data_IF_783198835644
#
_entry.id   IF_783198835644
#
_cell.length_a   1.000
_cell.length_b   1.000
_cell.length_c   1.000
_cell.angle_alpha   90.00
_cell.angle_beta   90.00
_cell.angle_gamma   90.00
#
_symmetry.space_group_name_H-M   'P 1'
#
loop_
_entity.id
_entity.type
_entity.pdbx_description
1 polymer ?
#
# COMPACT_ATOMS: atom_id res chain seq x y z
N UNK A 1 -16.70 29.67 -10.16
CA UNK A 1 -17.22 28.97 -9.07
C UNK A 1 -18.42 29.47 -8.55
N UNK A 2 -19.28 28.33 -8.69
CA UNK A 2 -20.76 28.42 -7.61
C UNK A 2 -20.90 29.42 -5.98
N UNK A 3 -21.52 30.16 -5.80
CA UNK A 3 -21.46 30.77 -3.87
C UNK A 3 -21.36 29.38 -3.73
N UNK A 4 -22.11 28.44 -3.40
CA UNK A 4 -22.33 27.15 -3.18
C UNK A 4 -20.63 26.20 -2.99
N UNK A 5 -19.72 26.46 -4.04
CA UNK A 5 -18.48 25.84 -4.06
C UNK A 5 -18.06 26.43 -3.03
N UNK A 6 -17.85 28.07 -2.99
CA UNK A 6 -17.08 28.88 -2.37
C UNK A 6 -17.60 28.70 -0.74
N UNK A 7 -18.39 28.27 -0.52
CA UNK A 7 -18.93 27.89 0.73
C UNK A 7 -18.32 26.91 1.16
N UNK A 8 -18.69 25.65 1.19
CA UNK A 8 -18.37 24.12 0.84
C UNK A 8 -16.14 24.35 1.14
N UNK A 9 -15.62 25.33 0.51
CA UNK A 9 -14.24 25.08 -0.13
C UNK A 9 -13.81 26.02 1.65
N UNK A 10 -14.76 27.25 2.36
CA UNK A 10 -14.36 28.22 3.35
C UNK A 10 -14.72 26.98 4.41
N UNK A 11 -15.56 26.04 4.51
CA UNK A 11 -15.80 25.17 5.82
C UNK A 11 -14.40 24.26 5.51
N UNK A 12 -14.20 23.53 4.33
CA UNK A 12 -13.01 22.54 4.39
C UNK A 12 -11.95 23.05 5.04
N UNK A 13 -11.70 24.33 4.60
CA UNK A 13 -10.11 25.24 4.82
C UNK A 13 -10.14 25.60 6.82
N UNK A 14 -11.13 25.35 6.89
CA UNK A 14 -11.14 25.21 8.59
C UNK A 14 -10.92 24.06 9.05
N UNK A 15 -11.49 22.51 8.60
CA UNK A 15 -11.20 21.35 9.03
C UNK A 15 -9.84 21.08 9.04
N UNK A 16 -9.47 20.32 10.39
CA UNK A 16 -7.94 20.10 10.68
C UNK A 16 -7.49 19.03 9.66
N UNK A 17 -6.94 18.41 8.88
CA UNK A 17 -6.53 17.37 7.85
C UNK A 17 -6.16 16.49 8.93
N UNK A 18 -6.60 15.37 8.60
CA UNK A 18 -6.71 14.52 9.33
C UNK A 18 -6.39 12.95 8.19
N UNK A 19 -4.81 13.10 7.91
CA UNK A 19 -4.12 11.99 7.69
C UNK A 19 -3.95 10.45 7.09
N UNK A 20 -4.66 9.38 6.60
CA UNK A 20 -4.88 7.99 6.86
C UNK A 20 -3.72 7.57 5.73
N UNK A 21 -3.33 6.86 6.23
CA UNK A 21 -2.18 6.58 5.13
C UNK A 21 -2.82 4.60 5.10
N UNK A 22 -3.12 4.78 3.90
CA UNK A 22 -3.94 3.92 3.49
C UNK A 22 -2.74 2.43 2.68
N UNK A 23 -1.45 2.81 2.78
CA UNK A 23 -0.30 1.82 2.49
C UNK A 23 0.94 1.60 2.60
N UNK A 24 0.93 0.93 3.49
CA UNK A 24 2.37 0.49 4.74
C UNK A 24 2.81 -1.01 5.12
N UNK A 25 4.10 -1.30 5.03
CA UNK A 25 4.51 -2.86 5.68
C UNK A 25 4.97 -2.65 6.66
N UNK A 26 4.33 -3.63 7.64
CA UNK A 26 4.81 -3.66 8.99
C UNK A 26 5.92 -4.60 9.05
N UNK A 27 7.08 -4.01 9.69
CA UNK A 27 8.54 -4.27 10.01
C UNK A 27 8.33 -5.83 10.89
N UNK A 28 9.28 -6.27 10.77
CA UNK A 28 9.16 -7.71 11.88
C UNK A 28 10.67 -7.27 12.54
N UNK A 29 10.60 -6.79 13.55
CA UNK A 29 11.65 -6.91 14.67
C UNK A 29 11.26 -7.56 16.06
N UNK A 30 11.44 -8.57 16.20
CA UNK A 30 11.44 -9.05 17.53
C UNK A 30 12.34 -10.67 17.25
N UNK A 31 13.38 -10.43 17.84
CA UNK A 31 14.41 -12.11 18.23
C UNK A 31 13.29 -13.46 18.55
N UNK A 32 13.68 -14.04 17.30
CA UNK A 32 12.79 -15.42 17.60
C UNK A 32 11.73 -15.34 16.67
N UNK A 33 11.00 -13.98 15.73
CA UNK A 33 10.11 -14.29 14.80
C UNK A 33 11.01 -13.73 13.41
N UNK A 34 12.14 -13.71 13.60
CA UNK A 34 13.11 -12.69 12.35
C UNK A 34 13.95 -13.67 11.66
N UNK A 35 13.93 -15.02 12.30
CA UNK A 35 15.10 -15.97 11.40
C UNK A 35 14.33 -16.18 9.77
N UNK A 36 13.21 -15.84 9.58
CA UNK A 36 13.02 -15.64 8.01
C UNK A 36 11.52 -14.72 7.30
N UNK A 37 11.58 -13.52 8.52
CA UNK A 37 9.86 -13.24 7.72
C UNK A 37 10.44 -11.24 8.21
N UNK A 38 10.46 -10.84 6.80
CA UNK A 38 10.77 -9.02 6.97
C UNK A 38 10.61 -8.98 5.74
N UNK A 39 9.97 -8.21 5.00
CA UNK A 39 10.54 -7.03 3.65
C UNK A 39 11.62 -6.57 3.73
N UNK A 40 12.38 -6.43 4.96
CA UNK A 40 13.50 -5.86 5.19
C UNK A 40 14.87 -6.67 4.58
N UNK A 41 14.84 -7.98 5.28
CA UNK A 41 16.09 -8.76 4.70
C UNK A 41 16.15 -9.04 3.65
N UNK A 42 15.04 -8.96 2.63
CA UNK A 42 15.12 -9.17 1.49
C UNK A 42 16.56 -8.26 0.52
N UNK A 43 16.29 -6.81 1.47
CA UNK A 43 17.18 -6.16 0.40
C UNK A 43 18.81 -6.07 1.49
N UNK A 44 19.23 -6.38 2.99
CA UNK A 44 20.28 -6.68 3.15
C UNK A 44 20.75 -8.07 2.17
N UNK A 45 19.97 -8.65 1.67
CA UNK A 45 21.11 -9.42 0.52
C UNK A 45 20.96 -8.86 -1.06
N UNK A 46 20.61 -8.14 -1.45
CA UNK A 46 20.20 -8.58 -2.86
C UNK A 46 20.34 -6.70 -3.36
N UNK A 47 21.28 -7.13 -4.10
CA UNK A 47 22.52 -5.47 -4.42
C UNK A 47 21.73 -5.07 -5.44
N UNK A 48 20.76 -5.48 -6.47
CA UNK A 48 20.10 -4.79 -6.75
C UNK A 48 18.92 -4.05 -6.59
N UNK A 49 17.85 -4.36 -5.72
CA UNK A 49 16.79 -3.95 -5.14
C UNK A 49 18.17 -2.70 -4.12
N UNK A 50 19.01 -3.34 -3.43
CA UNK A 50 19.51 -2.09 -2.29
C UNK A 50 20.09 -0.78 -3.77
N UNK A 51 20.85 -1.03 -5.16
CA UNK A 51 20.85 -0.05 -5.68
C UNK A 51 19.91 0.94 -5.99
N UNK A 52 18.34 0.35 -6.94
CA UNK A 52 17.26 1.11 -6.85
C UNK A 52 17.18 1.88 -5.84
N UNK A 53 16.83 1.38 -4.36
CA UNK A 53 16.64 1.92 -3.23
C UNK A 53 17.69 3.30 -2.79
N UNK A 54 19.21 2.79 -3.27
CA UNK A 54 19.89 3.83 -2.93
C UNK A 54 19.65 5.30 -3.92
N UNK A 55 19.46 4.66 -5.08
CA UNK A 55 19.52 5.30 -6.16
C UNK A 55 18.33 6.42 -5.79
N UNK A 56 17.12 5.87 -5.63
CA UNK A 56 15.89 6.86 -4.83
C UNK A 56 16.14 7.70 -3.75
N UNK A 57 17.11 6.77 -2.77
CA UNK A 57 17.54 8.04 -1.40
C UNK A 57 18.61 8.88 -1.99
N UNK A 58 19.53 8.93 -2.92
CA UNK A 58 20.06 9.54 -2.87
C UNK A 58 20.05 10.80 -4.10
N UNK A 59 18.87 10.59 -5.12
CA UNK A 59 18.03 11.40 -5.69
C UNK A 59 16.91 12.19 -5.04
N UNK A 60 16.71 11.98 -3.52
CA UNK A 60 15.71 12.10 -2.63
C UNK A 60 16.84 13.40 -1.65
N UNK A 61 17.63 13.28 -1.74
CA UNK A 61 18.61 14.24 -1.32
C UNK A 61 18.91 13.81 0.38
N UNK A 62 18.92 12.52 0.08
CA UNK A 62 19.74 11.47 1.16
C UNK A 62 21.23 11.58 1.38
N UNK A 63 22.11 12.45 2.20
CA UNK A 63 23.43 12.73 2.18
C UNK A 63 23.87 11.54 2.42
N UNK A 64 23.52 10.46 2.77
CA UNK A 64 24.15 9.03 3.20
C UNK A 64 23.58 7.66 2.90
N UNK A 65 22.80 7.77 1.04
CA UNK A 65 21.92 7.29 0.85
C UNK A 65 22.21 5.59 0.54
N UNK A 66 23.82 5.29 1.04
CA UNK A 66 24.67 3.71 1.08
C UNK A 66 24.66 3.69 2.73
N UNK A 67 24.60 4.28 3.42
CA UNK A 67 25.27 4.17 5.05
C UNK A 67 24.01 2.63 5.48
N UNK A 68 22.54 2.86 5.67
CA UNK A 68 21.96 1.95 5.89
C UNK A 68 21.19 0.83 5.39
N UNK A 69 22.26 0.72 3.97
CA UNK A 69 21.70 -0.84 3.41
C UNK A 69 23.67 -1.53 3.01
N UNK A 70 24.33 -0.84 3.53
CA UNK A 70 25.96 -1.63 3.64
C UNK A 70 25.64 -2.11 4.87
N UNK A 71 24.97 -1.41 5.97
CA UNK A 71 25.39 -1.98 7.53
C UNK A 71 23.94 -2.20 7.84
N UNK A 72 23.72 -3.22 7.52
CA UNK A 72 22.11 -3.62 8.42
C UNK A 72 22.67 -3.15 9.68
N UNK A 73 23.14 -3.28 10.24
CA UNK A 73 23.32 -2.76 11.90
C UNK A 73 22.65 -1.28 11.97
N UNK A 74 23.20 -0.71 11.26
CA UNK A 74 22.61 0.95 11.18
C UNK A 74 20.89 1.20 10.95
N UNK A 75 20.47 0.00 9.96
CA UNK A 75 18.52 -0.01 9.68
C UNK A 75 18.31 0.20 10.99
N UNK A 76 17.46 1.32 10.62
CA UNK A 76 16.56 2.22 11.64
C UNK A 76 15.44 1.03 12.04
N UNK A 77 15.53 0.80 13.70
CA UNK A 77 14.63 -0.48 14.04
C UNK A 77 12.95 -0.33 13.99
N UNK A 78 12.37 -1.24 12.94
CA UNK A 78 10.81 -1.14 12.59
C UNK A 78 9.88 -1.54 13.40
N UNK A 79 10.04 -1.07 14.84
CA UNK A 79 9.38 -1.39 15.83
C UNK A 79 7.63 -0.70 16.03
N UNK A 80 7.19 -1.08 16.26
CA UNK A 80 5.44 0.04 15.73
C UNK A 80 5.56 1.05 16.91
N UNK A 81 6.42 1.25 17.33
CA UNK A 81 6.90 3.11 18.03
C UNK A 81 7.35 3.37 17.40
N UNK A 82 8.42 2.93 16.71
CA UNK A 82 9.21 4.10 15.18
C UNK A 82 8.19 4.47 14.07
N UNK A 83 6.74 3.52 14.02
CA UNK A 83 5.95 3.61 12.80
C UNK A 83 5.06 4.99 13.57
N UNK A 84 4.67 5.12 15.08
CA UNK A 84 4.25 6.13 15.62
C UNK A 84 4.88 7.04 15.33
N UNK A 85 5.92 7.25 15.98
CA UNK A 85 7.10 8.05 15.72
C UNK A 85 6.95 9.08 14.31
N UNK A 86 7.12 8.24 13.55
CA UNK A 86 6.62 8.73 12.25
C UNK A 86 5.61 9.63 11.79
N UNK A 87 4.57 8.41 11.53
CA UNK A 87 3.18 8.97 11.99
C UNK A 87 2.93 10.40 12.69
N UNK A 88 3.81 10.85 13.74
CA UNK A 88 3.44 11.52 14.49
C UNK A 88 3.84 13.01 14.02
N UNK A 89 5.54 13.04 13.28
CA UNK A 89 5.76 13.82 12.89
C UNK A 89 5.22 14.20 11.51
N UNK A 90 4.68 13.36 10.48
CA UNK A 90 3.86 14.06 9.41
C UNK A 90 2.52 14.36 9.91
N UNK A 91 1.76 14.39 11.19
CA UNK A 91 0.31 14.70 11.38
C UNK A 91 -0.53 13.64 10.30
N UNK A 92 -0.08 12.11 10.40
CA UNK A 92 -0.71 11.13 10.36
C UNK A 92 -1.49 10.43 11.50
N UNK A 93 -2.98 10.42 11.37
CA UNK A 93 -3.72 9.83 12.55
C UNK A 93 -3.34 8.29 12.52
N UNK A 94 -3.80 7.60 11.77
CA UNK A 94 -3.64 6.22 11.43
C UNK A 94 -2.87 5.75 9.67
N UNK A 95 -2.88 4.40 9.86
CA UNK A 95 -2.08 3.56 8.32
C UNK A 95 -2.65 2.53 8.81
N UNK A 96 -2.88 1.49 7.51
CA UNK A 96 -3.38 0.44 7.35
C UNK A 96 -2.02 -0.39 6.84
N UNK A 97 -1.63 -1.02 7.22
CA UNK A 97 -0.39 -2.49 7.08
C UNK A 97 -1.02 -3.12 6.42
N UNK A 98 -0.24 -3.38 5.30
CA UNK A 98 0.25 -4.62 5.13
C UNK A 98 0.78 -5.77 4.79
N UNK A 99 0.11 -6.94 5.36
CA UNK A 99 0.63 -8.67 5.57
C UNK A 99 0.99 -8.71 4.25
N UNK A 100 2.61 -8.90 4.35
CA UNK A 100 2.47 -10.16 2.69
C UNK A 100 3.22 -11.45 3.13
N UNK A 101 2.11 -12.16 1.96
CA UNK A 101 2.75 -13.47 2.04
C UNK A 101 2.95 -13.78 0.39
N UNK A 102 4.30 -14.06 0.46
CA UNK A 102 5.53 -14.08 -1.08
C UNK A 102 6.13 -14.95 -1.38
N UNK A 103 6.62 -15.29 -2.28
CA UNK A 103 7.60 -16.37 -2.53
C UNK A 103 8.01 -15.73 -3.94
N UNK A 104 9.48 -15.84 -4.31
CA UNK A 104 9.43 -14.94 -5.75
C UNK A 104 10.11 -16.29 -6.30
N UNK A 105 10.28 -16.55 -7.51
CA UNK A 105 10.38 -17.55 -8.30
C UNK A 105 12.60 -17.44 -8.30
N UNK A 106 12.83 -18.66 -8.30
CA UNK A 106 14.60 -18.58 -8.16
C UNK A 106 15.08 -17.85 -9.57
N UNK A 107 16.48 -17.37 -8.93
CA UNK A 107 16.58 -16.11 -9.77
C UNK A 107 18.25 -16.85 -9.45
N UNK A 108 19.22 -16.43 -10.47
CA UNK A 108 20.67 -16.27 -10.84
C UNK A 108 21.35 -15.88 -8.96
N UNK A 109 21.60 -16.04 -7.89
CA UNK A 109 22.23 -15.67 -6.78
C UNK A 109 20.97 -15.76 -5.75
N UNK A 110 20.02 -16.62 -5.94
CA UNK A 110 19.25 -16.87 -5.03
C UNK A 110 18.36 -18.21 -5.28
N UNK A 111 18.54 -19.79 -4.93
CA UNK A 111 17.99 -20.67 -5.96
C UNK A 111 16.46 -20.65 -5.07
N UNK A 112 16.82 -20.07 -3.91
CA UNK A 112 15.30 -20.69 -3.19
C UNK A 112 14.34 -19.87 -3.29
N UNK A 113 14.45 -18.67 -3.89
CA UNK A 113 13.64 -17.60 -4.23
C UNK A 113 13.45 -16.19 -2.79
N UNK A 114 12.70 -15.45 -2.72
CA UNK A 114 12.88 -14.39 -1.66
C UNK A 114 11.65 -15.25 -0.62
N UNK A 115 10.88 -14.91 0.17
CA UNK A 115 10.27 -15.84 0.89
C UNK A 115 9.80 -14.19 1.66
N UNK A 116 8.25 -13.89 2.09
CA UNK A 116 7.99 -13.19 3.31
C UNK A 116 6.68 -13.61 3.82
N UNK A 117 7.24 -13.33 4.73
CA UNK A 117 5.34 -13.89 5.43
C UNK A 117 5.70 -13.16 6.93
N UNK A 118 4.78 -12.20 6.75
CA UNK A 118 4.24 -11.36 7.99
C UNK A 118 2.97 -11.96 8.76
N UNK A 119 3.10 -12.65 10.18
CA UNK A 119 2.18 -13.45 10.83
C UNK A 119 0.83 -12.08 11.21
N UNK A 120 -0.37 -12.95 10.76
CA UNK A 120 -1.70 -11.99 11.19
C UNK A 120 -2.04 -11.68 12.36
N UNK A 121 -1.45 -12.63 13.45
CA UNK A 121 -1.62 -12.33 15.08
C UNK A 121 -0.74 -11.25 15.37
N UNK A 122 0.63 -11.33 14.95
CA UNK A 122 1.76 -10.80 15.30
C UNK A 122 1.47 -8.84 14.94
N UNK A 123 0.59 -8.56 13.86
CA UNK A 123 0.36 -7.06 14.00
C UNK A 123 -0.98 -6.92 14.14
N UNK A 124 -1.34 -7.62 14.37
CA UNK A 124 -2.77 -7.77 15.85
C UNK A 124 -2.51 -6.85 16.99
N UNK A 125 -1.56 -7.81 17.32
CA UNK A 125 -1.08 -7.67 19.45
C UNK A 125 -0.43 -6.63 19.01
N UNK A 126 0.51 -6.51 18.50
CA UNK A 126 1.91 -5.51 18.45
C UNK A 126 1.65 -4.06 18.03
N UNK A 127 0.81 -4.04 17.06
CA UNK A 127 0.41 -3.13 16.22
C UNK A 127 -1.22 -1.98 16.71
N UNK A 128 -1.95 -2.81 16.43
CA UNK A 128 -3.42 -2.45 16.49
C UNK A 128 -3.76 -2.95 17.48
N UNK A 129 -3.78 -3.87 18.42
CA UNK A 129 -4.19 -4.26 20.02
C UNK A 129 -2.76 -3.04 20.77
N UNK A 130 -1.59 -2.74 20.76
CA UNK A 130 -0.63 -2.12 21.46
C UNK A 130 -0.90 -0.56 21.29
N UNK A 131 -1.36 -0.17 20.26
CA UNK A 131 -1.65 1.51 19.60
C UNK A 131 -2.93 1.33 19.39
N UNK A 132 -4.18 1.34 19.75
CA UNK A 132 -5.92 1.22 18.97
C UNK A 132 -5.58 2.77 18.79
N UNK A 133 -6.52 2.23 17.34
CA UNK A 133 -6.88 3.86 16.75
C UNK A 133 -5.97 4.18 15.29
N UNK A 134 -4.19 3.38 15.75
CA UNK A 134 -3.49 4.04 14.97
C UNK A 134 -3.43 3.30 13.38
N UNK A 135 -3.43 2.03 13.97
CA UNK A 135 -3.20 0.66 12.88
C UNK A 135 -4.27 -0.12 12.79
N UNK A 136 -4.45 -0.11 11.60
CA UNK A 136 -5.55 -1.69 10.83
C UNK A 136 -4.46 -1.86 10.14
N UNK A 137 -5.13 -3.15 9.42
CA UNK A 137 -4.53 -4.39 8.52
C UNK A 137 -5.14 -4.73 8.02
N UNK A 138 -4.53 -5.65 6.61
CA UNK A 138 -4.78 -6.37 5.57
C UNK A 138 -4.21 -7.50 5.85
N UNK A 139 -4.75 -8.99 5.53
CA UNK A 139 -4.21 -10.05 5.61
C UNK A 139 -3.35 -10.38 4.31
N UNK A 140 -2.14 -10.72 4.61
CA UNK A 140 -1.83 -11.70 3.16
C UNK A 140 -2.12 -12.95 2.31
N UNK A 141 -2.47 -13.23 1.22
CA UNK A 141 -2.49 -14.37 0.54
C UNK A 141 -2.32 -14.73 -0.13
N UNK A 142 -1.65 -15.88 -0.31
CA UNK A 142 -1.06 -16.43 -1.87
C UNK A 142 -1.88 -17.94 -2.28
N UNK A 143 -1.41 -18.17 -3.41
CA UNK A 143 -2.12 -19.29 -3.91
C UNK A 143 -1.59 -20.17 -3.84
N UNK A 144 -0.31 -19.99 -4.07
CA UNK A 144 1.03 -21.40 -4.23
C UNK A 144 0.65 -22.65 -3.09
N UNK A 145 -0.07 -22.26 -1.63
CA UNK A 145 -0.65 -23.44 -1.04
C UNK A 145 -1.83 -24.26 -1.78
N UNK A 146 -2.18 -23.92 -2.73
CA UNK A 146 -3.48 -23.97 -3.29
C UNK A 146 -4.87 -23.64 -2.86
N UNK A 147 -6.01 -23.88 -3.24
CA UNK A 147 -6.91 -22.82 -2.82
C UNK A 147 -7.66 -23.03 -1.68
N UNK A 148 -7.63 -24.34 -0.71
CA UNK A 148 -8.12 -24.12 0.46
C UNK A 148 -7.47 -23.43 1.32
N UNK A 149 -6.19 -23.47 1.37
CA UNK A 149 -5.08 -22.87 1.93
C UNK A 149 -5.18 -21.13 2.13
N UNK A 150 -5.55 -20.54 0.59
CA UNK A 150 -5.96 -19.31 0.27
C UNK A 150 -7.04 -18.70 1.20
N UNK A 151 -8.04 -20.04 1.27
CA UNK A 151 -9.41 -19.72 1.74
C UNK A 151 -9.10 -19.35 3.39
N UNK A 152 -8.08 -20.44 3.92
CA UNK A 152 -7.90 -20.38 5.70
C UNK A 152 -7.09 -19.19 5.43
N UNK A 153 -6.45 -18.09 4.91
CA UNK A 153 -5.72 -17.06 4.95
C UNK A 153 -6.77 -16.12 5.21
N UNK A 154 -7.82 -16.10 4.21
CA UNK A 154 -8.38 -14.99 4.23
C UNK A 154 -9.17 -14.87 5.88
N UNK A 155 -9.68 -16.44 6.29
CA UNK A 155 -10.48 -16.25 7.39
C UNK A 155 -9.54 -16.06 9.04
N UNK A 156 -8.05 -16.22 8.44
CA UNK A 156 -7.37 -15.60 9.36
C UNK A 156 -7.20 -14.24 9.78
N UNK A 157 -7.28 -13.48 8.56
CA UNK A 157 -7.79 -12.37 8.24
C UNK A 157 -8.44 -11.75 9.39
N UNK A 158 -9.99 -12.30 8.79
CA UNK A 158 -10.83 -12.20 9.37
C UNK A 158 -11.28 -11.93 11.35
N UNK A 159 -10.61 -13.46 11.64
CA UNK A 159 -10.24 -13.69 12.82
C UNK A 159 -9.78 -12.64 13.54
N UNK A 160 -8.81 -12.29 13.14
CA UNK A 160 -7.60 -11.12 13.55
C UNK A 160 -8.67 -9.60 13.02
N UNK A 161 -9.63 -9.76 12.99
CA UNK A 161 -10.85 -8.29 12.56
C UNK A 161 -9.94 -7.02 11.78
N UNK A 162 -9.13 -7.82 10.65
CA UNK A 162 -8.78 -7.18 9.35
C UNK A 162 -9.91 -6.77 8.25
N UNK A 163 -9.92 -5.66 7.85
CA UNK A 163 -11.32 -5.34 7.04
C UNK A 163 -10.99 -5.40 5.52
N UNK A 164 -9.85 -6.42 5.46
CA UNK A 164 -9.39 -7.17 3.96
C UNK A 164 -7.91 -7.97 3.82
N UNK A 165 -8.12 -8.46 2.69
CA UNK A 165 -6.88 -9.04 2.36
C UNK A 165 -5.69 -8.59 1.60
N UNK A 166 -4.20 -8.57 1.35
CA UNK A 166 -3.71 -8.58 0.41
C UNK A 166 -3.16 -9.63 -0.49
N UNK A 167 -3.35 -9.24 -1.75
CA UNK A 167 -2.75 -9.95 -3.00
C UNK A 167 -1.72 -9.64 -3.56
N UNK A 168 -0.19 -10.05 -3.30
CA UNK A 168 1.03 -9.46 -4.55
C UNK A 168 1.71 -10.38 -5.34
N UNK A 169 0.67 -9.65 -6.72
CA UNK A 169 1.00 -10.66 -7.75
C UNK A 169 2.51 -10.45 -8.45
N UNK A 170 3.22 -9.40 -7.96
CA UNK A 170 5.02 -10.17 -8.31
C UNK A 170 5.28 -11.48 -7.61
N UNK A 171 4.60 -12.07 -6.70
CA UNK A 171 5.33 -13.24 -6.23
C UNK A 171 4.35 -14.06 -6.26
N UNK A 172 2.77 -13.76 -6.30
CA UNK A 172 1.76 -14.92 -6.26
C UNK A 172 1.41 -15.11 -7.53
N UNK A 173 1.63 -14.92 -9.11
CA UNK A 173 0.92 -14.71 -10.06
C UNK A 173 0.28 -13.57 -10.39
N UNK A 174 -0.79 -14.20 -11.33
CA UNK A 174 -2.10 -13.59 -12.08
C UNK A 174 -2.93 -13.32 -10.80
N UNK A 175 -3.32 -12.35 -11.11
CA UNK A 175 -4.39 -12.10 -9.69
C UNK A 175 -6.00 -12.29 -10.14
N UNK A 176 -6.38 -12.59 -11.10
CA UNK A 176 -7.47 -13.52 -12.25
C UNK A 176 -6.80 -14.85 -12.34
N UNK A 177 -5.85 -15.59 -11.47
CA UNK A 177 -5.61 -16.73 -11.33
C UNK A 177 -6.79 -17.54 -10.34
N UNK A 178 -7.04 -18.46 -11.00
CA UNK A 178 -8.67 -19.27 -10.77
C UNK A 178 -8.23 -20.06 -8.97
N UNK A 179 -6.68 -20.13 -8.90
CA UNK A 179 -6.55 -20.64 -7.45
C UNK A 179 -7.06 -19.12 -6.54
N UNK A 180 -7.15 -18.43 -6.84
CA UNK A 180 -7.68 -17.33 -5.90
C UNK A 180 -8.88 -16.82 -5.83
N UNK A 181 -9.91 -17.38 -6.93
CA UNK A 181 -11.23 -17.41 -7.00
C UNK A 181 -11.89 -17.60 -5.98
N UNK A 182 -11.95 -18.59 -5.03
CA UNK A 182 -12.53 -19.43 -3.71
C UNK A 182 -12.03 -18.12 -2.70
N UNK A 183 -11.03 -17.45 -2.69
CA UNK A 183 -10.85 -16.77 -1.36
C UNK A 183 -11.41 -15.34 -2.19
N UNK A 184 -11.33 -14.98 -3.40
CA UNK A 184 -12.53 -14.00 -3.28
C UNK A 184 -13.24 -13.90 -2.68
N UNK A 185 -14.64 -15.19 -3.17
CA UNK A 185 -15.86 -15.14 -2.94
C UNK A 185 -15.97 -15.81 -1.34
N UNK A 186 -15.19 -15.81 -0.79
CA UNK A 186 -14.51 -15.78 0.37
C UNK A 186 -14.56 -14.81 1.45
N UNK A 187 -14.00 -13.59 0.83
CA UNK A 187 -14.04 -12.05 1.06
C UNK A 187 -15.26 -11.46 0.97
N UNK A 188 -16.12 -11.87 -0.57
CA UNK A 188 -17.29 -11.27 -0.30
C UNK A 188 -18.33 -11.47 0.68
N UNK A 189 -18.35 -12.95 1.18
CA UNK A 189 -19.17 -13.52 1.98
C UNK A 189 -18.88 -12.80 3.16
N UNK A 190 -17.51 -13.09 3.65
CA UNK A 190 -17.19 -12.24 4.74
C UNK A 190 -17.25 -10.41 4.98
N UNK A 191 -17.63 -9.87 3.80
CA UNK A 191 -17.12 -8.58 3.81
C UNK A 191 -16.06 -7.70 4.25
N UNK A 192 -14.96 -8.57 3.56
CA UNK A 192 -13.90 -8.22 3.39
C UNK A 192 -13.47 -7.44 2.31
N UNK A 193 -12.85 -6.46 1.92
CA UNK A 193 -11.95 -5.85 0.70
C UNK A 193 -10.97 -6.97 0.00
N UNK A 194 -10.34 -6.50 -1.22
CA UNK A 194 -9.16 -7.48 -1.35
C UNK A 194 -8.38 -5.71 -2.34
N UNK A 195 -6.82 -5.62 -1.78
CA UNK A 195 -5.67 -4.94 -2.20
C UNK A 195 -4.97 -6.13 -2.66
N UNK A 196 -4.84 -5.58 -4.31
CA UNK A 196 -3.94 -6.02 -4.75
C UNK A 196 -2.57 -4.93 -5.77
N UNK A 197 -1.55 -5.61 -5.34
CA UNK A 197 -0.15 -4.56 -6.01
C UNK A 197 -0.52 -4.39 -7.62
N UNK A 198 -0.59 -3.67 -7.98
CA UNK A 198 -0.17 -3.53 -9.12
C UNK A 198 1.59 -2.76 -10.00
N UNK A 199 1.83 -2.73 -10.61
CA UNK A 199 3.11 -1.96 -11.58
C UNK A 199 4.21 -2.57 -11.43
N UNK A 200 5.28 -1.61 -11.31
CA UNK A 200 6.82 -3.23 -11.73
C UNK A 200 7.06 -2.92 -10.27
N UNK A 201 7.52 -4.37 -9.97
CA UNK A 201 8.62 -3.86 -8.45
C UNK A 201 9.83 -4.74 -8.89
N UNK A 202 10.95 -3.76 -8.42
CA UNK A 202 12.11 -3.94 -8.82
C UNK A 202 13.08 -5.39 -7.96
N UNK A 203 12.07 -6.34 -7.74
CA UNK A 203 12.36 -7.41 -6.90
C UNK A 203 12.99 -8.71 -8.15
N UNK A 204 13.88 -9.39 -8.04
CA UNK A 204 14.53 -10.15 -9.13
C UNK A 204 13.69 -11.38 -8.51
N UNK A 205 13.30 -12.02 -9.15
CA UNK A 205 12.87 -13.55 -9.41
C UNK A 205 10.81 -13.25 -9.09
N UNK A 206 10.37 -11.93 -9.69
CA UNK A 206 9.14 -11.39 -10.05
C UNK A 206 9.23 -11.01 -11.50
N UNK A 207 7.83 -11.17 -11.97
CA UNK A 207 7.48 -11.05 -13.01
C UNK A 207 6.62 -9.92 -13.23
N UNK A 208 6.85 -9.15 -14.30
CA UNK A 208 6.25 -7.45 -14.45
C UNK A 208 5.14 -7.90 -15.18
N UNK A 209 4.41 -8.84 -15.97
CA UNK A 209 3.58 -9.13 -16.46
C UNK A 209 2.26 -9.61 -15.61
N UNK A 210 2.74 -10.16 -14.39
CA UNK A 210 1.99 -10.19 -13.43
C UNK A 210 1.02 -9.46 -12.57
N UNK A 211 1.85 -7.96 -12.34
CA UNK A 211 1.49 -6.88 -11.76
C UNK A 211 0.58 -5.87 -13.30
N UNK A 212 0.61 -6.43 -14.09
CA UNK A 212 -0.09 -5.56 -15.17
C UNK A 212 -1.71 -5.07 -14.64
N UNK A 213 -2.41 -3.79 -14.58
CA UNK A 213 -3.46 -3.77 -14.14
C UNK A 213 -4.46 -4.69 -15.02
N UNK A 214 -4.25 -4.69 -16.08
CA UNK A 214 -5.61 -5.48 -17.41
C UNK A 214 -6.16 -6.53 -16.73
N UNK A 215 -5.08 -7.42 -16.04
CA UNK A 215 -5.78 -8.15 -15.35
C UNK A 215 -6.78 -8.34 -13.66
N UNK A 216 -7.13 -6.72 -13.29
CA UNK A 216 -8.37 -6.42 -12.73
C UNK A 216 -9.67 -6.42 -13.06
N UNK A 217 -9.21 -6.48 -14.27
CA UNK A 217 -10.34 -5.67 -15.73
C UNK A 217 -11.29 -7.50 -15.17
N UNK A 218 -10.52 -8.53 -15.31
CA UNK A 218 -11.52 -9.59 -15.00
C UNK A 218 -11.51 -9.93 -13.77
N UNK A 219 -11.11 -9.84 -12.49
CA UNK A 219 -11.67 -9.69 -10.90
C UNK A 219 -12.65 -8.76 -11.08
N UNK A 220 -12.51 -7.79 -11.45
CA UNK A 220 -13.78 -6.47 -11.08
C UNK A 220 -14.92 -6.95 -11.85
N UNK A 221 -14.78 -7.85 -12.73
CA UNK A 221 -16.17 -8.30 -13.98
C UNK A 221 -16.59 -9.30 -13.07
N UNK A 222 -15.81 -10.27 -12.73
CA UNK A 222 -16.43 -11.72 -11.87
C UNK A 222 -16.61 -11.38 -10.51
N UNK A 223 -16.33 -10.59 -9.61
CA UNK A 223 -17.27 -9.97 -8.42
C UNK A 223 -17.17 -8.71 -8.15
N UNK A 224 -18.85 -8.44 -9.20
CA UNK A 224 -18.97 -6.91 -8.58
C UNK A 224 -19.35 -6.51 -7.23
N UNK A 225 -19.27 -7.51 -6.49
CA UNK A 225 -19.54 -6.95 -4.85
C UNK A 225 -18.29 -6.80 -4.13
N UNK A 226 -17.53 -7.48 -4.44
CA UNK A 226 -16.37 -7.28 -3.91
C UNK A 226 -15.69 -5.67 -4.01
N UNK A 227 -15.27 -4.90 -3.26
CA UNK A 227 -14.35 -4.09 -3.23
C UNK A 227 -13.08 -4.19 -3.24
N UNK A 228 -12.39 -3.98 -4.54
CA UNK A 228 -11.27 -3.87 -4.59
C UNK A 228 -9.71 -2.53 -4.58
N UNK A 229 -9.12 -2.81 -4.13
CA UNK A 229 -8.30 -1.42 -4.28
C UNK A 229 -7.29 -2.46 -4.95
N UNK A 230 -6.82 -1.60 -6.17
CA UNK A 230 -5.75 -1.62 -6.97
C UNK A 230 -4.60 -0.62 -6.75
N UNK A 231 -3.43 -1.38 -6.12
CA UNK A 231 -2.41 -0.33 -5.16
C UNK A 231 -1.29 0.03 -6.37
N UNK A 232 -0.55 1.04 -6.16
CA UNK A 232 -0.05 1.97 -7.09
C UNK A 232 -0.47 2.12 -8.18
N UNK A 233 -1.57 1.62 -8.63
CA UNK A 233 -2.39 2.08 -9.95
C UNK A 233 -1.38 2.12 -10.98
N UNK A 234 -0.74 0.98 -11.54
CA UNK A 234 -0.13 0.39 -12.39
C UNK A 234 1.37 1.51 -12.72
N UNK A 235 1.60 1.97 -11.71
CA UNK A 235 3.11 2.52 -11.97
C UNK A 235 3.78 1.70 -12.57
N UNK A 236 4.68 2.13 -13.66
CA UNK A 236 5.91 1.43 -14.28
C UNK A 236 5.37 0.54 -15.21
N UNK A 237 4.45 0.33 -15.23
CA UNK A 237 4.05 -0.98 -16.47
C UNK A 237 2.85 -0.53 -17.47
N UNK A 238 1.62 -0.08 -16.71
CA UNK A 238 0.28 0.33 -17.39
C UNK A 238 -0.60 1.40 -16.68
N UNK A 239 0.05 2.38 -16.13
CA UNK A 239 -1.08 3.27 -15.45
C UNK A 239 -2.34 4.03 -15.90
N UNK A 240 -2.63 3.70 -17.32
CA UNK A 240 -3.67 4.20 -18.01
C UNK A 240 -4.88 3.51 -17.87
N UNK A 241 -3.96 2.42 -18.13
CA UNK A 241 -5.14 0.98 -17.96
C UNK A 241 -5.45 0.99 -16.05
N UNK A 242 -4.61 0.93 -15.31
CA UNK A 242 -5.09 1.65 -14.16
C UNK A 242 -5.74 2.48 -13.54
N UNK A 243 -5.96 3.73 -14.11
CA UNK A 243 -6.80 4.75 -14.11
C UNK A 243 -7.95 4.23 -15.13
N UNK A 244 -8.15 3.87 -15.52
CA UNK A 244 -9.61 3.29 -17.02
C UNK A 244 -10.11 2.36 -16.45
N UNK A 245 -9.24 1.30 -15.29
CA UNK A 245 -10.28 0.62 -14.32
C UNK A 245 -10.87 1.23 -13.52
N UNK A 246 -10.51 2.22 -12.52
CA UNK A 246 -10.79 2.70 -11.64
C UNK A 246 -12.16 3.36 -12.22
N UNK A 247 -12.45 4.09 -13.80
CA UNK A 247 -13.30 4.65 -13.93
C UNK A 247 -14.08 3.49 -14.80
N UNK A 248 -14.05 2.50 -15.34
CA UNK A 248 -14.93 1.73 -15.80
C UNK A 248 -15.94 0.70 -14.07
N UNK A 249 -15.35 0.57 -13.33
CA UNK A 249 -15.86 -0.83 -12.11
C UNK A 249 -16.12 0.50 -11.50
N UNK A 250 -17.37 -0.07 -10.58
CA UNK A 250 -17.77 0.66 -9.13
C UNK A 250 -16.93 0.29 -8.00
N UNK A 251 -16.86 -1.29 -8.27
CA UNK A 251 -16.40 -1.67 -7.14
C UNK A 251 -14.47 -1.60 -6.98
N UNK A 252 -13.83 -1.00 -8.05
CA UNK A 252 -12.32 -0.76 -8.19
C UNK A 252 -12.34 0.73 -7.95
N UNK A 253 -10.75 0.57 -6.93
CA UNK A 253 -10.27 2.02 -6.54
C UNK A 253 -8.89 1.67 -6.39
N UNK A 254 -8.16 2.79 -6.50
CA UNK A 254 -6.80 3.11 -5.99
C UNK A 254 -5.95 3.66 -5.16
N UNK A 255 -5.36 3.86 -5.18
CA UNK A 255 -3.83 4.60 -4.45
C UNK A 255 -2.59 4.97 -5.44
N UNK A 256 -2.37 6.84 -4.35
CA UNK A 256 -1.26 7.14 -5.10
C UNK A 256 0.12 7.08 -3.68
N UNK A 257 0.57 5.87 -3.91
CA UNK A 257 1.91 5.85 -3.79
C UNK A 257 3.11 6.85 -3.84
N UNK A 258 4.05 6.64 -2.52
CA UNK A 258 5.62 7.67 -3.04
C UNK A 258 4.88 8.66 -3.70
N UNK A 259 4.11 10.08 -3.31
CA UNK A 259 3.93 11.28 -4.31
C UNK A 259 5.12 12.25 -3.73
N UNK A 260 6.18 11.46 -3.93
CA UNK A 260 7.34 13.04 -3.75
C UNK A 260 7.65 13.74 -4.32
N UNK A 261 7.95 15.24 -4.55
CA UNK A 261 8.13 16.05 -5.10
C UNK A 261 8.93 15.88 -6.18
N UNK A 262 10.41 15.36 -6.21
CA UNK A 262 11.23 14.79 -7.22
C UNK A 262 11.10 14.08 -7.54
N UNK A 263 10.43 12.84 -7.19
CA UNK A 263 10.24 11.38 -7.91
C UNK A 263 8.78 12.22 -9.10
N UNK A 264 7.68 12.83 -8.55
CA UNK A 264 6.66 13.27 -9.64
C UNK A 264 6.98 14.75 -10.44
N UNK A 265 8.47 15.73 -10.62
CA UNK A 265 8.80 16.23 -11.37
C UNK A 265 9.41 15.34 -12.35
N UNK A 266 10.14 13.90 -12.22
CA UNK A 266 10.64 13.18 -13.49
C UNK A 266 9.27 12.26 -13.86
N UNK A 267 8.52 12.22 -13.65
CA UNK A 267 7.08 11.10 -13.52
C UNK A 267 7.63 9.88 -13.11
N UNK A 268 8.12 9.93 -12.26
CA UNK A 268 8.78 8.33 -11.79
C UNK A 268 7.78 8.39 -10.92
N UNK A 269 6.77 7.95 -10.11
CA UNK A 269 5.80 7.84 -9.98
C UNK A 269 4.14 8.02 -10.59
N UNK A 270 4.54 9.70 -10.53
CA UNK A 270 3.14 10.28 -10.43
C UNK A 270 3.22 11.18 -11.17
N UNK A 271 2.41 11.76 -11.73
CA UNK A 271 2.37 13.61 -12.02
C UNK A 271 1.11 13.97 -11.35
N UNK A 272 1.69 15.88 -11.73
CA UNK A 272 0.36 16.25 -10.98
C UNK A 272 -0.81 15.98 -12.08
N UNK A 273 -0.72 15.45 -13.72
CA UNK A 273 -1.48 15.62 -14.31
C UNK A 273 -2.60 14.12 -14.02
N UNK A 274 -1.93 13.28 -14.00
CA UNK A 274 -2.63 11.98 -13.17
C UNK A 274 -3.10 12.18 -11.85
N UNK A 275 -3.13 12.94 -11.29
CA UNK A 275 -3.53 13.21 -9.66
C UNK A 275 -4.76 14.27 -10.17
N UNK A 276 -4.45 15.20 -10.66
CA UNK A 276 -6.48 16.16 -11.38
C UNK A 276 -6.95 15.18 -12.27
N UNK A 277 -6.72 13.95 -13.20
CA UNK A 277 -7.66 13.58 -13.95
C UNK A 277 -8.43 12.49 -12.37
N UNK A 278 -7.33 11.97 -11.74
CA UNK A 278 -8.64 11.41 -10.70
C UNK A 278 -9.22 12.01 -9.89
N UNK A 279 -8.84 13.39 -9.23
CA UNK A 279 -8.87 14.83 -8.44
C UNK A 279 -10.68 14.96 -9.43
N UNK A 280 -10.52 15.22 -11.06
CA UNK A 280 -11.96 15.44 -12.03
C UNK A 280 -12.60 14.02 -12.32
N UNK A 281 -12.25 12.71 -12.27
CA UNK A 281 -13.09 12.14 -12.48
C UNK A 281 -13.26 11.12 -11.48
N UNK A 282 -12.88 10.63 -10.48
CA UNK A 282 -12.76 9.87 -9.74
C UNK A 282 -12.96 9.78 -8.15
N UNK A 283 -12.87 10.99 -7.80
CA UNK A 283 -12.62 12.20 -6.58
C UNK A 283 -12.90 11.14 -5.06
N UNK A 284 -13.78 9.77 -5.70
CA UNK A 284 -14.24 9.28 -4.44
C UNK A 284 -13.68 8.13 -4.31
N UNK A 285 -12.98 7.61 -5.56
CA UNK A 285 -11.94 6.56 -5.71
C UNK A 285 -10.80 6.48 -4.97
N UNK A 286 -10.09 6.98 -4.92
CA UNK A 286 -8.29 7.37 -4.91
C UNK A 286 -8.27 7.83 -3.65
N UNK A 287 -6.82 7.15 -3.08
CA UNK A 287 -6.89 7.06 -2.04
C UNK A 287 -4.77 7.36 -1.66
N UNK A 288 -4.29 7.85 -0.54
CA UNK A 288 -3.14 8.39 -0.12
C UNK A 288 -2.67 7.20 0.44
N UNK A 289 -1.24 7.06 0.55
CA UNK A 289 -0.08 5.83 0.71
C UNK A 289 1.40 6.26 0.60
N UNK A 290 1.88 5.77 1.59
CA UNK A 290 3.62 6.13 1.22
C UNK A 290 4.13 5.05 1.21
N UNK A 291 3.61 4.04 1.15
CA UNK A 291 4.86 2.61 0.52
C UNK A 291 5.79 2.76 2.16
N UNK A 292 5.63 3.02 2.98
CA UNK A 292 6.15 3.07 4.16
C UNK A 292 6.70 1.33 4.54
N UNK A 293 7.56 1.27 5.33
CA UNK A 293 9.06 2.09 5.26
C UNK A 293 10.07 2.37 4.17
N UNK A 294 9.49 2.07 2.66
CA UNK A 294 10.03 2.00 1.80
C UNK A 294 11.13 3.60 1.26
N UNK A 295 9.64 4.79 1.81
CA UNK A 295 9.47 5.92 1.79
C UNK A 295 10.24 6.35 2.79
N UNK A 296 11.28 5.87 4.30
CA UNK A 296 12.00 6.36 4.58
C UNK A 296 13.37 7.25 3.70
N UNK A 297 13.93 8.52 4.26
CA UNK A 297 13.60 9.45 5.43
C UNK A 297 12.51 10.48 4.91
N UNK A 298 11.95 9.90 3.79
CA UNK A 298 11.27 11.19 3.34
C UNK A 298 9.74 11.40 3.23
N UNK A 299 9.33 10.37 4.40
CA UNK A 299 7.99 10.55 5.12
C UNK A 299 6.89 11.92 5.12
N UNK A 300 7.51 12.45 5.63
CA UNK A 300 6.85 13.94 5.69
C UNK A 300 6.80 14.40 4.94
N UNK A 301 7.70 14.45 3.99
CA UNK A 301 7.94 15.55 2.44
C UNK A 301 6.42 15.22 1.52
N UNK A 302 6.46 13.81 1.89
CA UNK A 302 4.89 13.41 1.01
C UNK A 302 3.90 13.60 1.40
N UNK A 303 3.54 13.88 2.48
CA UNK A 303 2.39 14.67 3.02
C UNK A 303 3.01 16.09 2.77
N UNK A 304 3.51 16.49 2.44
CA UNK A 304 3.81 18.02 2.43
C UNK A 304 3.30 18.27 1.09
N UNK A 305 3.91 17.59 0.41
CA UNK A 305 3.59 17.59 -1.04
C UNK A 305 2.20 17.48 -1.79
N UNK A 306 1.38 16.60 -1.23
CA UNK A 306 0.37 16.51 -1.28
C UNK A 306 -0.52 17.93 -1.20
N UNK A 307 -0.26 18.43 0.26
CA UNK A 307 -0.83 19.38 0.97
C UNK A 307 -0.31 21.12 -0.29
N UNK A 308 0.57 21.03 -0.92
CA UNK A 308 0.92 22.24 -1.86
C UNK A 308 0.57 21.76 -3.05
N UNK A 309 -0.24 20.85 -3.53
CA UNK A 309 -0.40 20.48 -5.11
C UNK A 309 -1.64 21.47 -4.84
N UNK A 310 -1.90 21.85 -6.34
CA UNK A 310 -2.41 22.51 -7.01
C UNK A 310 -4.00 22.24 -7.26
N UNK A 311 -4.74 21.40 -6.07
CA UNK A 311 -5.68 20.31 -6.09
C UNK A 311 -6.70 21.57 -4.65
N UNK A 312 -7.83 20.95 -5.36
CA UNK A 312 -9.06 21.66 -4.81
C UNK A 312 -8.93 21.30 -2.82
N UNK A 313 -8.93 21.80 -2.23
CA UNK A 313 -8.70 21.70 -0.55
C UNK A 313 -9.83 20.26 0.06
N UNK A 314 -11.42 19.99 -1.17
CA UNK A 314 -11.63 18.99 -0.88
C UNK A 314 -11.90 17.82 -1.21
N UNK A 315 -10.55 17.81 -2.32
CA UNK A 315 -10.21 16.58 -2.48
C UNK A 315 -9.07 16.50 -2.04
N UNK A 316 -7.95 17.36 -1.68
CA UNK A 316 -7.27 16.96 -0.49
C UNK A 316 -7.84 15.80 1.08
N UNK A 317 -8.67 16.74 1.17
CA UNK A 317 -9.33 15.95 2.50
C UNK A 317 -10.02 14.48 1.90
N UNK A 318 -10.42 14.18 0.83
CA UNK A 318 -10.94 12.86 0.67
C UNK A 318 -9.83 11.82 0.12
N UNK A 319 -8.37 12.76 -0.67
CA UNK A 319 -7.54 11.52 -1.29
C UNK A 319 -6.78 11.37 0.30
N UNK A 320 -6.37 12.50 0.85
CA UNK A 320 -5.51 11.82 2.41
C UNK A 320 -6.26 11.24 3.41
N UNK A 321 -7.56 10.84 3.74
CA UNK A 321 -8.23 10.26 4.53
C UNK A 321 -9.40 10.19 4.29
N UNK A 322 -10.34 10.91 4.28
CA UNK A 322 -11.95 10.66 4.21
C UNK A 322 -12.13 9.62 3.08
N UNK A 323 -11.71 9.43 2.28
CA UNK A 323 -12.10 8.29 1.53
C UNK A 323 -11.92 6.69 1.98
N UNK A 324 -10.77 6.95 2.51
CA UNK A 324 -10.10 5.32 2.98
C UNK A 324 -10.73 5.00 4.24
N UNK A 325 -11.49 6.16 5.30
CA UNK A 325 -12.17 5.84 6.02
C UNK A 325 -13.24 5.56 5.55
N UNK A 326 -13.59 6.26 4.55
CA UNK A 326 -15.44 5.76 4.26
C UNK A 326 -15.42 3.82 3.73
N UNK A 327 -14.33 4.06 2.69
CA UNK A 327 -14.02 2.56 2.46
C UNK A 327 -13.70 1.73 3.30
N UNK A 328 -13.01 1.76 4.63
CA UNK A 328 -13.03 0.89 5.41
C UNK A 328 -14.46 1.20 6.47
N UNK A 329 -15.22 1.71 6.25
CA UNK A 329 -16.54 2.10 7.45
C UNK A 329 -15.62 2.37 8.96
N UNK A 330 -14.69 3.03 8.67
CA UNK A 330 -13.32 3.54 9.86
C UNK A 330 -13.83 4.34 10.95
N UNK A 331 -14.54 3.78 12.05
CA UNK A 331 -14.69 4.76 13.32
C UNK A 331 -13.41 5.80 14.05
N UNK A 332 -12.99 6.70 14.12
CA UNK A 332 -12.45 6.92 15.00
C UNK A 332 -12.80 6.67 16.48
N UNK A 333 -11.45 6.55 17.05
CA UNK A 333 -11.86 6.23 18.78
C UNK A 333 -11.89 7.71 19.20
N UNK A 334 -11.72 8.43 18.67
CA UNK A 334 -11.66 9.88 19.07
C UNK A 334 -12.62 10.78 19.30
N UNK A 335 -13.67 10.22 19.95
CA UNK A 335 -15.14 10.56 20.06
C UNK A 335 -15.76 10.42 21.72
#
# INVERSE_FOLDING_TARGET
MSEQQGTIEKILAQKPFKVFDSHAHPGLEKKGITERAGCFDFWRGNTVVARSMMGARAFLGDPNPFSTITKPEECPNFTPETFVQYMDSANVEAMCLQCIHGVTDPYPGNKDGWKWYVPNEYVKKEFIDAFPGRFTAVGGVHPRYGKQAAVEMVISAYECRFPGIKIHPPTSGYPNNPDLYPAYEKCQELGLHVQIHTGVEELPGTRAKYQDPVYLDDVAMDFPNLKILQLHCGVFNNPMMGLWNVIKHDNLYTDITIPHPTLMQFKYYWDLDHIRFLEFFMPDKVFYGTDFPLSLPVYRAMVDNIMNLPLTTEFKHKLMGDNFRKFLNWKSKTQ
#
